data_IF_390607567831
#
_entry.id   IF_390607567831
#
_cell.length_a   1.000
_cell.length_b   1.000
_cell.length_c   1.000
_cell.angle_alpha   90.00
_cell.angle_beta   90.00
_cell.angle_gamma   90.00
#
_symmetry.space_group_name_H-M   'P 1'
#
loop_
_entity.id
_entity.type
_entity.pdbx_description
1 polymer ?
#
# COMPACT_ATOMS: atom_id res chain seq x y z
N UNK A 1 -10.89 9.01 4.35
CA UNK A 1 -9.81 10.06 3.80
C UNK A 1 -10.20 9.80 2.14
N UNK A 2 -10.08 11.39 2.19
CA UNK A 2 -10.44 12.21 0.59
C UNK A 2 -9.36 12.02 -0.29
N UNK A 3 -9.81 12.24 -1.85
CA UNK A 3 -9.34 11.89 -3.07
C UNK A 3 -7.26 12.92 -3.02
N UNK A 4 -8.38 14.08 -2.33
CA UNK A 4 -7.13 15.42 -2.69
C UNK A 4 -5.81 15.16 -1.80
N UNK A 5 -6.25 14.39 -0.48
CA UNK A 5 -4.96 14.26 0.21
C UNK A 5 -4.03 13.28 -0.05
N UNK A 6 -4.89 11.81 -1.04
CA UNK A 6 -3.97 10.86 -1.76
C UNK A 6 -3.59 11.47 -2.91
N UNK A 7 -3.96 12.37 -3.69
CA UNK A 7 -2.91 12.50 -4.68
C UNK A 7 -1.85 13.85 -4.45
N UNK A 8 -1.98 14.71 -3.30
CA UNK A 8 -1.27 15.46 -2.79
C UNK A 8 0.65 14.70 -2.42
N UNK A 9 0.01 13.51 -1.97
CA UNK A 9 1.06 12.84 -1.15
C UNK A 9 1.74 11.92 -2.15
N UNK A 10 0.98 11.36 -3.46
CA UNK A 10 1.43 10.92 -4.25
C UNK A 10 2.12 11.58 -5.75
N UNK A 11 1.80 12.91 -5.28
CA UNK A 11 2.01 14.03 -6.64
C UNK A 11 3.72 14.49 -5.82
N UNK A 12 3.40 14.92 -4.66
CA UNK A 12 4.73 15.00 -3.67
C UNK A 12 6.51 14.25 -3.77
N UNK A 13 5.63 12.87 -3.71
CA UNK A 13 6.57 11.42 -3.71
C UNK A 13 7.00 11.36 -5.15
N UNK A 14 6.02 11.62 -6.13
CA UNK A 14 6.00 11.00 -7.63
C UNK A 14 6.82 11.96 -8.13
N UNK A 15 6.57 13.13 -7.83
CA UNK A 15 7.28 14.12 -8.73
C UNK A 15 8.57 14.35 -8.17
N UNK A 16 8.76 14.62 -7.02
CA UNK A 16 10.04 14.74 -6.13
C UNK A 16 11.12 13.80 -6.72
N UNK A 17 10.40 12.50 -6.46
CA UNK A 17 11.79 11.59 -6.37
C UNK A 17 12.13 10.91 -7.87
N UNK A 18 11.08 10.56 -8.97
CA UNK A 18 10.79 9.97 -9.28
C UNK A 18 10.51 10.06 -11.16
N UNK A 19 10.03 11.18 -10.85
CA UNK A 19 9.67 12.31 -12.40
C UNK A 19 8.65 12.08 -12.73
N UNK A 20 7.60 11.44 -12.29
CA UNK A 20 6.55 10.86 -12.85
C UNK A 20 5.85 11.75 -13.70
N UNK A 21 4.92 11.42 -14.56
CA UNK A 21 3.94 12.20 -15.66
C UNK A 21 2.87 12.46 -14.58
N UNK A 22 1.40 13.61 -15.57
CA UNK A 22 0.62 13.83 -14.29
C UNK A 22 -0.99 12.48 -14.98
N UNK A 23 -0.59 11.70 -15.97
CA UNK A 23 -1.03 10.38 -16.22
C UNK A 23 -0.58 9.20 -15.13
N UNK A 24 0.86 9.39 -14.81
CA UNK A 24 1.24 8.37 -14.11
C UNK A 24 0.77 8.55 -12.30
N UNK A 25 0.92 9.64 -11.94
CA UNK A 25 0.12 10.99 -10.96
C UNK A 25 -1.22 9.78 -10.47
N UNK A 26 -1.82 10.61 -11.57
CA UNK A 26 -3.49 10.13 -11.85
C UNK A 26 -3.72 8.18 -11.49
N UNK A 27 -2.94 7.62 -12.35
CA UNK A 27 -2.99 6.11 -12.33
C UNK A 27 -3.03 5.53 -10.66
N UNK A 28 -1.69 6.20 -9.92
CA UNK A 28 -1.06 5.95 -8.67
C UNK A 28 -2.13 6.46 -8.13
N UNK A 29 -2.77 7.55 -8.24
CA UNK A 29 -3.61 7.83 -7.12
C UNK A 29 -5.37 7.37 -6.78
N UNK A 30 -5.27 7.16 -7.97
CA UNK A 30 -6.91 6.21 -8.36
C UNK A 30 -6.50 4.62 -7.80
N UNK A 31 -5.45 4.20 -8.02
CA UNK A 31 -5.23 2.77 -7.39
C UNK A 31 -4.92 3.06 -5.98
N UNK A 32 -4.48 3.81 -5.27
CA UNK A 32 -4.10 4.03 -3.74
C UNK A 32 -5.55 4.29 -3.14
N UNK A 33 -6.50 5.37 -3.93
CA UNK A 33 -7.95 5.18 -3.17
C UNK A 33 -8.36 3.79 -3.40
N UNK A 34 -8.95 3.36 -4.71
CA UNK A 34 -9.35 2.10 -4.63
C UNK A 34 -8.95 0.75 -3.53
N UNK A 35 -7.65 0.70 -3.43
CA UNK A 35 -7.08 0.48 -2.26
C UNK A 35 -7.21 0.35 -1.34
N UNK A 36 -6.90 1.64 -0.63
CA UNK A 36 -7.64 2.72 0.79
C UNK A 36 -9.29 1.99 0.72
N UNK A 37 -9.67 2.30 0.07
CA UNK A 37 -11.51 2.09 0.31
C UNK A 37 -11.73 0.42 0.55
N UNK A 38 -10.66 -0.44 -0.23
CA UNK A 38 -10.34 -1.96 0.29
C UNK A 38 -10.71 -2.18 1.00
N UNK A 39 -9.35 -1.70 1.56
CA UNK A 39 -8.82 -1.69 3.31
C UNK A 39 -10.01 -1.60 4.30
N UNK A 40 -10.59 0.08 4.21
CA UNK A 40 -11.73 0.45 4.71
C UNK A 40 -12.81 -0.76 4.49
N UNK A 41 -13.16 -1.09 3.84
CA UNK A 41 -14.76 -1.93 3.39
C UNK A 41 -14.35 -3.40 4.25
N UNK A 42 -12.70 -4.09 4.14
CA UNK A 42 -11.98 -5.05 5.33
C UNK A 42 -11.96 -4.89 6.65
N UNK A 43 -12.69 -3.32 7.19
CA UNK A 43 -12.44 -3.11 8.76
C UNK A 43 -10.59 -2.41 9.10
N UNK A 44 -10.07 -2.08 8.19
CA UNK A 44 -8.50 -1.66 8.30
C UNK A 44 -8.56 -0.25 8.20
N UNK A 45 -8.96 0.41 8.70
CA UNK A 45 -8.81 2.39 8.70
C UNK A 45 -7.81 2.65 8.88
N UNK A 46 -7.49 3.43 7.54
CA UNK A 46 -5.80 4.02 8.05
C UNK A 46 -6.05 5.67 8.86
N UNK A 47 -5.15 6.24 9.74
CA UNK A 47 -5.31 7.60 10.32
C UNK A 47 -4.35 8.26 9.00
N UNK A 48 -4.77 9.47 8.99
CA UNK A 48 -3.69 10.41 8.29
C UNK A 48 -2.22 9.80 8.00
N UNK A 49 -1.87 9.83 9.42
CA UNK A 49 -0.24 9.49 9.55
C UNK A 49 -0.07 7.80 8.72
N UNK A 50 -0.32 6.77 9.17
CA UNK A 50 -0.20 5.70 8.75
C UNK A 50 -0.83 5.79 7.10
N UNK A 51 -1.49 6.19 6.93
CA UNK A 51 -2.09 6.42 5.51
C UNK A 51 -0.95 7.38 4.65
N UNK A 52 -0.52 8.28 5.24
CA UNK A 52 0.78 8.85 4.58
C UNK A 52 1.58 8.17 4.16
N UNK A 53 2.04 6.98 4.92
CA UNK A 53 3.51 5.98 4.83
C UNK A 53 2.67 5.08 4.03
N UNK A 54 1.64 4.46 4.11
CA UNK A 54 0.96 3.24 3.03
C UNK A 54 0.96 3.72 1.35
N UNK A 55 0.76 4.85 1.03
CA UNK A 55 0.45 5.63 -0.58
C UNK A 55 2.06 5.65 -1.00
N UNK A 56 2.85 5.95 0.36
CA UNK A 56 4.16 6.64 -0.20
C UNK A 56 4.36 5.00 -0.96
N UNK A 57 4.53 4.22 0.01
CA UNK A 57 5.02 2.69 -0.38
C UNK A 57 4.32 2.65 -1.57
N UNK A 58 2.75 2.47 -1.78
CA UNK A 58 2.38 2.48 -3.03
C UNK A 58 2.87 2.95 -4.17
N UNK A 59 3.09 4.26 -3.82
CA UNK A 59 3.79 5.11 -4.95
C UNK A 59 4.87 4.55 -5.37
N UNK A 60 6.19 4.30 -4.48
CA UNK A 60 7.63 3.61 -4.41
C UNK A 60 7.30 2.52 -4.94
N UNK A 61 6.04 1.58 -5.29
CA UNK A 61 6.23 0.12 -5.37
C UNK A 61 5.65 0.49 -7.43
N UNK A 62 5.32 1.47 -7.68
CA UNK A 62 4.97 1.51 -8.74
C UNK A 62 6.14 1.79 -9.96
N UNK A 63 7.02 2.60 -9.19
CA UNK A 63 8.17 2.54 -9.75
C UNK A 63 9.49 1.58 -9.87
N UNK A 64 9.23 0.76 -8.81
CA UNK A 64 10.39 -0.40 -8.93
C UNK A 64 9.45 -1.33 -9.83
N UNK A 65 8.30 -1.70 -9.83
CA UNK A 65 7.47 -2.21 -11.29
C UNK A 65 8.02 -1.51 -12.34
N UNK A 66 7.18 -0.20 -12.75
CA UNK A 66 8.05 0.39 -13.98
C UNK A 66 9.57 0.01 -14.58
N UNK A 67 10.44 -0.37 -13.36
CA UNK A 67 11.91 -0.60 -13.33
C UNK A 67 11.79 -2.21 -13.83
N UNK A 68 11.26 -3.07 -13.18
CA UNK A 68 11.62 -4.32 -12.60
C UNK A 68 12.44 -4.19 -11.78
N UNK A 69 12.58 -3.93 -10.88
CA UNK A 69 13.40 -3.52 -9.42
C UNK A 69 13.15 -3.66 -8.27
N UNK A 70 12.62 -4.64 -7.87
CA UNK A 70 11.71 -5.48 -6.88
C UNK A 70 12.69 -5.61 -5.10
N UNK A 71 11.87 -4.86 -4.41
CA UNK A 71 12.59 -5.17 -2.81
C UNK A 71 13.16 -6.85 -2.82
N UNK A 72 13.80 -7.17 -2.16
CA UNK A 72 14.33 -8.57 -1.57
C UNK A 72 14.22 -8.62 -0.04
N UNK A 73 13.31 -9.20 0.31
CA UNK A 73 13.29 -9.64 1.95
C UNK A 73 14.21 -10.88 2.26
N UNK A 74 14.34 -10.74 3.57
CA UNK A 74 14.88 -12.40 4.37
C UNK A 74 13.48 -13.03 3.97
N UNK A 75 13.31 -14.26 3.48
CA UNK A 75 12.43 -15.66 3.87
C UNK A 75 12.14 -15.23 5.34
N UNK A 76 12.98 -15.47 6.17
CA UNK A 76 12.57 -15.85 7.68
C UNK A 76 11.58 -15.15 8.48
N UNK A 77 11.18 -13.73 8.08
CA UNK A 77 10.21 -13.01 8.36
C UNK A 77 9.24 -13.41 8.05
N UNK A 78 8.77 -14.08 6.88
CA UNK A 78 7.35 -14.21 6.47
C UNK A 78 6.56 -14.90 7.35
N UNK A 79 6.88 -15.76 8.31
CA UNK A 79 6.12 -16.85 8.93
C UNK A 79 5.52 -15.80 10.30
N UNK A 80 6.16 -14.38 10.29
CA UNK A 80 5.66 -14.03 11.63
C UNK A 80 4.45 -13.06 10.90
N UNK A 81 3.97 -13.27 9.75
CA UNK A 81 2.69 -12.52 9.46
C UNK A 81 1.54 -13.58 9.27
N UNK A 82 0.15 -13.75 10.16
CA UNK A 82 -0.87 -14.48 9.59
C UNK A 82 -1.11 -14.71 8.54
N UNK A 83 -1.85 -15.92 7.96
CA UNK A 83 -2.25 -16.48 6.73
C UNK A 83 -3.27 -15.55 6.42
N UNK A 84 -4.59 -14.67 7.04
CA UNK A 84 -5.45 -13.64 7.18
C UNK A 84 -5.01 -12.31 6.63
N UNK A 85 -3.91 -11.84 6.76
CA UNK A 85 -3.02 -10.70 6.60
C UNK A 85 -2.23 -11.10 5.10
N UNK A 86 -1.99 -12.20 4.85
CA UNK A 86 -1.38 -12.05 4.24
C UNK A 86 -2.14 -12.47 2.30
N UNK A 87 -3.73 -13.04 2.80
CA UNK A 87 -4.34 -13.13 1.96
C UNK A 87 -5.31 -11.87 1.56
N UNK A 88 -5.34 -10.97 2.27
CA UNK A 88 -5.49 -9.15 2.76
C UNK A 88 -4.70 -8.81 1.64
N UNK A 89 -3.55 -9.22 1.89
CA UNK A 89 -2.44 -8.76 1.01
C UNK A 89 -2.39 -8.87 -0.50
N UNK A 90 -2.62 -10.15 -0.78
CA UNK A 90 -3.31 -10.74 -1.91
C UNK A 90 -3.82 -10.22 -2.54
N UNK A 91 -5.21 -9.59 -1.91
CA UNK A 91 -6.30 -9.18 -2.68
C UNK A 91 -5.84 -7.64 -3.06
N UNK A 92 -5.06 -6.55 -2.30
CA UNK A 92 -4.71 -6.04 -2.47
C UNK A 92 -3.65 -5.68 -3.52
N UNK A 93 -3.00 -6.61 -3.91
CA UNK A 93 -1.81 -6.83 -4.66
C UNK A 93 -2.55 -7.28 -6.37
N UNK A 94 -3.73 -7.84 -6.33
CA UNK A 94 -4.98 -8.32 -6.97
C UNK A 94 -5.34 -6.99 -7.96
N UNK A 95 -5.69 -5.57 -6.90
CA UNK A 95 -6.33 -4.14 -7.06
C UNK A 95 -4.61 -3.68 -7.82
N UNK A 96 -3.87 -3.61 -7.27
CA UNK A 96 -2.56 -3.12 -7.97
C UNK A 96 -2.31 -4.10 -9.31
N UNK A 97 -2.28 -5.16 -9.41
CA UNK A 97 -1.93 -5.37 -11.01
C UNK A 97 -2.60 -4.97 -11.93
N UNK A 98 -4.37 -4.97 -11.64
CA UNK A 98 -5.09 -4.50 -12.11
C UNK A 98 -4.81 -3.12 -12.95
N UNK A 99 -4.21 -2.16 -12.22
CA UNK A 99 -3.46 -0.47 -12.34
C UNK A 99 -2.51 -1.05 -13.41
N UNK A 100 -1.14 -1.90 -12.53
CA UNK A 100 -0.07 -1.37 -13.34
C UNK A 100 0.15 -2.35 -14.16
N UNK A 101 -0.70 -3.71 -14.67
CA UNK A 101 -0.49 -4.28 -15.47
C UNK A 101 1.10 -4.91 -15.48
N UNK A 102 1.13 -5.69 -14.10
CA UNK A 102 2.38 -6.17 -13.64
C UNK A 102 2.29 -6.99 -12.22
N UNK A 103 3.10 -8.16 -12.54
CA UNK A 103 2.85 -9.41 -11.37
C UNK A 103 3.67 -8.56 -10.52
N UNK A 104 3.41 -8.61 -9.23
CA UNK A 104 3.52 -7.94 -7.55
C UNK A 104 4.37 -9.40 -6.69
N UNK A 105 5.80 -9.20 -6.92
CA UNK A 105 6.67 -10.36 -6.57
C UNK A 105 6.11 -10.71 -4.39
N UNK A 106 6.31 -11.83 -3.77
CA UNK A 106 5.91 -12.36 -3.04
C UNK A 106 6.51 -11.09 -2.00
N UNK A 107 7.89 -10.81 -2.27
CA UNK A 107 8.44 -9.37 -1.00
C UNK A 107 7.55 -8.75 -0.89
N UNK A 108 6.71 -8.31 -2.13
CA UNK A 108 6.10 -6.53 -1.93
C UNK A 108 4.45 -7.05 -1.40
N UNK A 109 4.21 -8.42 -1.42
CA UNK A 109 3.19 -9.19 -0.96
C UNK A 109 3.10 -8.69 0.62
N UNK A 110 4.56 -9.56 1.40
CA UNK A 110 4.73 -9.62 2.87
C UNK A 110 5.14 -7.70 2.90
N UNK A 111 5.44 -6.96 2.15
CA UNK A 111 5.43 -5.82 2.81
C UNK A 111 3.94 -5.14 2.96
N UNK A 112 2.99 -5.24 2.15
CA UNK A 112 2.22 -4.73 2.11
C UNK A 112 1.24 -5.20 3.69
N UNK A 113 1.28 -6.72 3.45
CA UNK A 113 0.60 -7.45 4.49
C UNK A 113 1.03 -6.59 6.26
N UNK A 114 2.55 -6.20 6.06
CA UNK A 114 2.95 -5.68 7.45
C UNK A 114 2.59 -3.94 7.72
N UNK A 115 2.13 -3.28 6.13
CA UNK A 115 1.63 -2.32 6.87
C UNK A 115 0.33 -2.47 7.06
N UNK A 116 -0.55 -2.84 6.56
CA UNK A 116 -2.07 -3.95 7.35
C UNK A 116 -2.22 -4.19 8.16
N UNK A 117 -0.78 -5.16 8.72
CA UNK A 117 -0.60 -6.05 10.21
C UNK A 117 -0.72 -4.75 11.66
N UNK A 118 0.36 -4.02 10.47
CA UNK A 118 0.15 -2.63 11.81
C UNK A 118 -1.02 -2.20 12.13
N UNK A 119 -1.44 -1.51 11.20
CA UNK A 119 -2.72 -1.15 10.89
C UNK A 119 -4.18 -1.63 11.98
N UNK A 120 -4.13 -3.16 11.69
CA UNK A 120 -4.97 -3.60 12.96
C UNK A 120 -4.30 -4.26 13.95
N UNK A 121 -3.10 -3.98 14.44
CA UNK A 121 -2.87 -3.65 15.84
C UNK A 121 -2.89 -1.99 16.50
N UNK A 122 -2.74 -1.36 15.66
CA UNK A 122 -3.42 0.04 16.39
C UNK A 122 -4.71 0.11 16.71
N UNK A 123 -6.03 -0.51 16.21
CA UNK A 123 -6.94 -0.64 15.84
C UNK A 123 -7.71 -1.08 17.48
N UNK A 124 -6.91 -2.05 17.66
CA UNK A 124 -6.65 -3.56 19.05
C UNK A 124 -6.06 -2.34 19.92
N UNK A 125 -4.86 -1.66 20.02
CA UNK A 125 -4.31 -1.53 21.00
C UNK A 125 -5.04 0.10 21.65
N UNK A 126 -5.40 1.13 20.20
CA UNK A 126 -6.80 1.89 20.56
C UNK A 126 -8.44 2.12 21.08
N UNK A 127 -8.31 0.51 21.50
CA UNK A 127 -9.40 0.17 22.06
C UNK A 127 -9.64 -0.05 23.38
N UNK A 128 -8.38 -0.15 24.30
CA UNK A 128 -8.47 -0.62 25.40
C UNK A 128 -7.65 0.50 26.44
N UNK A 129 -7.95 1.81 25.74
CA UNK A 129 -8.09 3.11 26.25
C UNK A 129 -9.52 3.21 26.84
N UNK A 130 -10.33 2.39 28.12
CA UNK A 130 -11.65 3.39 28.61
C UNK A 130 -11.76 3.87 30.23
#
# INVERSE_FOLDING_TARGET
MDYGFINNIVKEKGLSMYGFSNEEIKLVSDCCNEVLNFCKDNKVEFDETAATVFIAHLTTLYERVKKNDFASINSDIFDQIGDELFDMAEKVTAIIKKYYKHDITKDEIFLIASHIGAMKERLKEGGDTK
#
